data_IF_014140234418
#
_entry.id   IF_014140234418
#
_cell.length_a   1.000
_cell.length_b   1.000
_cell.length_c   1.000
_cell.angle_alpha   90.00
_cell.angle_beta   90.00
_cell.angle_gamma   90.00
#
_symmetry.space_group_name_H-M   'P 1'
#
loop_
_entity.id
_entity.type
_entity.pdbx_description
1 polymer ?
#
# COMPACT_ATOMS: atom_id res chain seq x y z
N UNK A 1 -20.59 35.87 -2.99
CA UNK A 1 -20.27 35.63 -2.33
C UNK A 1 -20.37 34.17 -1.80
N UNK A 2 -21.93 33.81 -1.69
CA UNK A 2 -21.81 32.05 -2.07
C UNK A 2 -21.22 31.26 -2.77
N UNK A 3 -20.67 31.56 -4.00
CA UNK A 3 -20.18 31.04 -5.31
C UNK A 3 -18.93 30.80 -4.48
N UNK A 4 -18.25 31.25 -3.81
CA UNK A 4 -16.73 30.80 -3.01
C UNK A 4 -16.83 29.67 -2.24
N UNK A 5 -18.30 29.41 -1.34
CA UNK A 5 -18.04 28.29 -0.90
C UNK A 5 -18.17 27.24 -1.94
N UNK A 6 -19.33 27.18 -2.99
CA UNK A 6 -19.56 25.86 -3.60
C UNK A 6 -18.47 25.85 -4.57
N UNK A 7 -17.01 26.36 -4.42
CA UNK A 7 -15.90 26.53 -5.16
C UNK A 7 -15.04 25.50 -4.38
N UNK A 8 -15.06 25.22 -2.94
CA UNK A 8 -14.29 25.06 -1.89
C UNK A 8 -15.19 23.21 -1.91
N UNK A 9 -16.24 23.68 -2.36
CA UNK A 9 -16.84 22.03 -1.91
C UNK A 9 -15.89 21.41 -3.17
N UNK A 10 -16.35 21.69 -4.57
CA UNK A 10 -15.51 21.47 -5.85
C UNK A 10 -14.07 20.76 -5.92
N UNK A 11 -13.66 21.42 -4.43
CA UNK A 11 -11.73 21.12 -4.40
C UNK A 11 -11.68 19.88 -4.11
N UNK A 12 -12.96 19.31 -3.04
CA UNK A 12 -12.95 18.28 -2.08
C UNK A 12 -12.76 17.35 -2.76
N UNK A 13 -14.18 17.02 -4.10
CA UNK A 13 -14.29 16.18 -4.49
C UNK A 13 -13.25 15.78 -5.60
N UNK A 14 -12.20 16.73 -5.83
CA UNK A 14 -10.89 16.44 -6.86
C UNK A 14 -9.95 15.25 -6.33
N UNK A 15 -9.94 15.36 -5.11
CA UNK A 15 -9.18 14.27 -3.93
C UNK A 15 -9.65 12.77 -4.35
N UNK A 16 -8.59 12.54 -4.80
CA UNK A 16 -8.30 10.61 -4.85
C UNK A 16 -7.71 10.15 -2.87
N UNK A 17 -8.74 9.04 -2.70
CA UNK A 17 -7.96 8.51 -1.66
C UNK A 17 -7.05 7.59 -1.84
N UNK A 18 -6.00 8.10 -1.60
CA UNK A 18 -4.88 7.34 -1.67
C UNK A 18 -4.37 7.33 -0.54
N UNK A 19 -3.82 6.20 0.25
CA UNK A 19 -3.58 6.00 1.44
C UNK A 19 -2.00 5.64 1.63
N UNK A 20 -0.82 5.96 2.64
CA UNK A 20 0.15 5.35 2.92
C UNK A 20 0.00 4.23 4.05
N UNK A 21 0.02 2.80 3.31
CA UNK A 21 -0.07 1.39 3.93
C UNK A 21 1.20 1.52 4.42
N UNK A 22 1.31 1.33 5.86
CA UNK A 22 2.71 0.74 6.85
C UNK A 22 2.54 -0.94 7.36
N UNK A 23 3.67 -1.26 7.51
CA UNK A 23 3.31 -3.04 7.95
C UNK A 23 4.39 -3.52 8.09
N UNK A 24 4.11 -4.68 8.66
CA UNK A 24 5.76 -5.46 9.07
C UNK A 24 5.62 -6.68 8.58
N UNK A 25 6.35 -7.10 8.01
CA UNK A 25 6.23 -9.28 7.57
C UNK A 25 7.10 -9.65 8.40
N UNK A 26 6.52 -10.78 9.20
CA UNK A 26 6.87 -11.74 10.15
C UNK A 26 7.07 -12.90 9.64
N UNK A 27 8.06 -13.89 9.87
CA UNK A 27 7.50 -15.03 10.04
C UNK A 27 6.81 -16.13 10.54
N UNK A 28 7.13 -17.24 10.48
CA UNK A 28 6.29 -17.88 11.37
C UNK A 28 7.04 -18.05 12.83
N UNK A 29 8.00 -18.00 13.16
CA UNK A 29 9.06 -17.58 14.19
C UNK A 29 8.91 -15.90 15.14
N UNK A 30 7.44 -15.04 13.86
CA UNK A 30 7.33 -14.00 14.46
C UNK A 30 9.02 -13.17 14.25
N UNK A 31 9.75 -13.88 13.46
CA UNK A 31 11.45 -12.40 12.96
C UNK A 31 11.01 -11.69 11.66
N UNK A 32 11.52 -10.52 11.70
CA UNK A 32 11.42 -10.07 10.41
C UNK A 32 12.01 -10.52 9.08
N UNK A 33 11.11 -10.40 8.17
CA UNK A 33 11.41 -10.91 6.64
C UNK A 33 11.85 -9.47 5.71
N UNK A 34 13.85 -9.50 5.74
CA UNK A 34 13.75 -8.92 4.71
C UNK A 34 13.55 -9.10 3.25
N UNK A 35 13.14 -8.03 2.47
CA UNK A 35 13.53 -8.41 0.79
C UNK A 35 12.41 -9.07 0.37
N UNK A 36 11.10 -8.97 0.92
CA UNK A 36 9.58 -9.15 0.57
C UNK A 36 9.32 -7.94 -0.60
N UNK A 37 8.91 -8.73 -1.13
CA UNK A 37 8.22 -7.71 -2.37
C UNK A 37 7.05 -7.66 -2.25
N UNK A 38 6.36 -6.02 -2.03
CA UNK A 38 5.06 -5.95 -2.40
C UNK A 38 4.60 -5.30 -3.72
N UNK A 39 3.78 -5.69 -4.31
CA UNK A 39 3.52 -4.88 -5.34
C UNK A 39 1.77 -4.67 -5.45
N UNK A 40 1.41 -3.74 -5.69
CA UNK A 40 0.40 -3.46 -6.34
C UNK A 40 -1.00 -4.32 -7.05
N UNK A 41 -1.40 -5.55 -7.20
CA UNK A 41 -2.01 -6.37 -8.24
C UNK A 41 -2.32 -6.02 -9.64
N UNK A 42 -3.16 -4.60 -9.52
CA UNK A 42 -3.50 -4.23 -10.74
C UNK A 42 -2.69 -3.01 -11.40
N UNK A 43 -1.42 -2.99 -10.95
CA UNK A 43 0.01 -1.55 -11.42
C UNK A 43 1.16 -2.32 -10.56
N UNK A 44 1.58 -3.35 -11.30
CA UNK A 44 2.95 -3.85 -10.61
C UNK A 44 4.15 -2.91 -10.55
N UNK A 45 3.44 -1.84 -11.60
CA UNK A 45 5.10 -1.13 -11.54
C UNK A 45 5.09 0.02 -10.34
N UNK A 46 4.04 -0.51 -9.64
CA UNK A 46 4.10 0.44 -7.87
C UNK A 46 4.02 -0.49 -6.79
N UNK A 47 5.42 -0.47 -5.86
CA UNK A 47 5.52 -1.58 -5.44
C UNK A 47 6.64 -1.25 -4.38
N UNK A 48 7.01 -1.97 -3.36
CA UNK A 48 8.19 -2.01 -2.42
C UNK A 48 8.75 -2.91 -1.89
N UNK A 49 9.54 -2.78 -0.85
CA UNK A 49 10.59 -3.65 -0.60
C UNK A 49 10.35 -3.65 0.88
N UNK A 50 10.23 -5.05 1.58
CA UNK A 50 10.80 -4.54 3.27
C UNK A 50 12.25 -4.50 3.64
N UNK A 51 12.71 -3.91 4.57
CA UNK A 51 13.54 -3.43 5.28
C UNK A 51 13.82 -4.52 5.80
N UNK A 52 15.36 -4.35 6.86
CA UNK A 52 15.93 -5.22 7.92
C UNK A 52 14.70 -5.34 8.73
N UNK A 53 14.17 -4.59 9.23
CA UNK A 53 13.17 -4.90 10.81
C UNK A 53 11.79 -5.34 9.98
N UNK A 54 11.84 -5.84 8.69
CA UNK A 54 10.73 -6.24 8.06
C UNK A 54 9.23 -5.56 7.76
N UNK A 55 9.78 -4.28 7.98
CA UNK A 55 8.92 -2.74 7.65
C UNK A 55 8.85 -2.46 6.23
N UNK A 56 7.80 -2.38 6.11
CA UNK A 56 7.16 -1.97 4.19
C UNK A 56 6.51 -0.85 4.17
N UNK A 57 6.39 0.20 3.39
CA UNK A 57 5.54 1.45 3.59
C UNK A 57 5.00 1.52 1.52
N UNK A 58 3.93 1.43 1.47
CA UNK A 58 3.36 1.52 -0.08
C UNK A 58 2.11 2.52 -0.09
N UNK A 59 2.11 3.20 -1.05
CA UNK A 59 0.73 4.33 -1.34
C UNK A 59 -0.40 3.62 -2.26
N UNK A 60 -1.28 3.26 -1.65
CA UNK A 60 -2.54 2.63 -2.35
C UNK A 60 -3.82 3.15 -2.01
N UNK A 61 -4.57 3.39 -3.35
CA UNK A 61 -6.22 3.44 -3.07
C UNK A 61 -7.17 2.13 -2.44
N UNK A 62 -8.32 2.49 -1.93
CA UNK A 62 -9.14 1.61 -0.96
C UNK A 62 -9.43 0.81 -2.57
N UNK A 63 -9.47 -0.85 -2.33
CA UNK A 63 -9.86 -1.40 -3.11
C UNK A 63 -9.18 -2.36 -3.98
N UNK A 64 -7.83 -1.67 -3.76
CA UNK A 64 -6.47 -2.24 -4.45
C UNK A 64 -5.98 -3.55 -3.40
N UNK A 65 -5.43 -4.21 -4.26
CA UNK A 65 -4.93 -5.87 -3.50
C UNK A 65 -3.56 -5.56 -2.84
N UNK A 66 -2.72 -5.48 -2.28
CA UNK A 66 -1.25 -6.13 -2.07
C UNK A 66 -1.08 -7.44 -2.25
N UNK A 67 -0.36 -7.65 -2.97
CA UNK A 67 0.92 -8.84 -3.66
C UNK A 67 2.02 -9.34 -2.81
N UNK A 68 2.33 -10.02 -1.86
CA UNK A 68 3.43 -10.29 -1.07
C UNK A 68 4.38 -11.68 -1.66
N UNK A 69 5.32 -11.51 -2.05
CA UNK A 69 5.72 -12.35 -2.60
C UNK A 69 7.54 -12.52 -2.43
N UNK A 70 8.00 -13.61 -1.80
CA UNK A 70 9.38 -13.88 -1.10
C UNK A 70 10.34 -15.50 -1.74
N UNK A 71 11.18 -15.16 -1.69
CA UNK A 71 11.88 -16.53 -2.07
C UNK A 71 11.25 -17.93 -1.15
N UNK A 72 10.51 -18.52 -2.27
CA UNK A 72 10.60 -20.04 -0.81
C UNK A 72 9.07 -19.88 -0.48
N UNK A 73 8.57 -18.79 -0.57
CA UNK A 73 7.33 -18.90 0.06
C UNK A 73 6.16 -18.64 -1.02
N UNK A 74 4.96 -19.21 -0.98
CA UNK A 74 3.99 -18.74 -2.09
C UNK A 74 3.39 -17.47 -1.70
N UNK A 75 3.01 -16.86 -2.98
CA UNK A 75 2.49 -15.78 -2.70
C UNK A 75 0.91 -15.44 -2.05
N UNK A 76 1.33 -14.08 -1.59
CA UNK A 76 -0.36 -13.76 -0.73
C UNK A 76 -0.63 -12.47 -1.36
N UNK A 77 -2.02 -12.28 -1.04
CA UNK A 77 -2.94 -11.40 -1.76
C UNK A 77 -3.80 -10.74 -0.60
N UNK A 78 -3.41 -9.44 -0.20
CA UNK A 78 -3.73 -9.08 0.75
C UNK A 78 -4.79 -7.88 0.56
N UNK A 79 -6.08 -8.02 0.12
CA UNK A 79 -7.03 -6.66 -0.20
C UNK A 79 -7.27 -5.44 0.73
#
# INVERSE_FOLDING_TARGET
>A
MWVLLLGCLSTIWAQKNVSEITGTVLDENKEPLIGVNIVIKDNPGLGTITNVDGQFRIKATAYQVLVFSYIGYDKMEVP
#
